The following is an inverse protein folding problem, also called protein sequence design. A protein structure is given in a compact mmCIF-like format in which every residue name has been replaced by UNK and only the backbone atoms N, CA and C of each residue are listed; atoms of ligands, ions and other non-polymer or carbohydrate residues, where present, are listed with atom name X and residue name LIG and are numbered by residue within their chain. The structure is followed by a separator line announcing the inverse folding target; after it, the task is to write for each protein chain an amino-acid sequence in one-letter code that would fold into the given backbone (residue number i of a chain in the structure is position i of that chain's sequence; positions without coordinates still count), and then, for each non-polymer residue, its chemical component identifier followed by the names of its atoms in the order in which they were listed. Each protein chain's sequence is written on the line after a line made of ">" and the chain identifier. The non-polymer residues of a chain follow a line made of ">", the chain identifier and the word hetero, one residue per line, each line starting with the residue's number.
data_IF_809776421403
#
_entry.id   IF_809776421403
#
_cell.length_a   1.000
_cell.length_b   1.000
_cell.length_c   1.000
_cell.angle_alpha   90.00
_cell.angle_beta   90.00
_cell.angle_gamma   90.00
#
_symmetry.space_group_name_H-M   'P 1'
#
loop_
_entity.id
_entity.type
_entity.pdbx_description
1 polymer ?
#
# COMPACT_ATOMS: atom_id res chain seq x y z
N UNK A 1 28.67 17.89 7.45
CA UNK A 1 27.79 18.77 6.20
C UNK A 1 26.90 19.40 6.90
N UNK A 2 26.80 20.69 6.45
CA UNK A 2 25.72 22.26 6.64
C UNK A 2 24.60 21.51 6.64
N UNK A 3 23.75 22.15 8.18
CA UNK A 3 22.61 22.08 8.15
C UNK A 3 21.64 22.79 6.76
N UNK A 4 20.86 22.02 6.19
CA UNK A 4 19.65 22.81 5.32
C UNK A 4 18.61 23.21 5.68
N UNK A 5 17.67 23.69 4.81
CA UNK A 5 16.96 24.34 5.79
C UNK A 5 15.50 23.11 5.51
N UNK A 6 15.90 22.65 4.62
CA UNK A 6 14.82 21.07 5.00
C UNK A 6 14.91 20.37 6.00
N UNK A 7 16.23 20.15 6.89
CA UNK A 7 15.85 19.26 7.99
C UNK A 7 15.64 20.30 9.11
N UNK A 8 15.07 21.77 9.09
CA UNK A 8 14.54 22.45 9.77
C UNK A 8 13.12 22.56 9.65
N UNK A 9 12.47 22.41 8.22
CA UNK A 9 10.95 22.53 8.08
C UNK A 9 10.28 20.98 8.12
N UNK A 10 10.98 19.68 8.04
CA UNK A 10 10.81 18.90 8.07
C UNK A 10 10.17 18.69 9.51
N UNK A 11 10.57 19.58 10.57
CA UNK A 11 9.62 19.67 12.01
C UNK A 11 9.07 20.30 12.26
N UNK A 12 9.00 21.18 11.61
CA UNK A 12 7.74 22.23 11.96
C UNK A 12 6.45 21.63 11.92
N UNK A 13 5.74 21.91 12.88
CA UNK A 13 3.78 21.79 13.14
C UNK A 13 3.54 22.14 11.51
N UNK A 14 2.23 21.11 10.95
CA UNK A 14 1.61 21.26 9.69
C UNK A 14 1.67 22.41 9.00
N UNK A 15 0.01 23.77 10.14
CA UNK A 15 0.47 24.77 10.21
C UNK A 15 1.30 25.68 10.00
N UNK A 16 2.29 25.51 10.58
CA UNK A 16 4.03 26.37 10.18
C UNK A 16 4.30 26.10 8.77
N UNK A 17 4.88 24.63 8.59
CA UNK A 17 4.93 24.27 6.92
C UNK A 17 4.21 24.82 5.97
N UNK A 18 2.67 24.39 6.08
CA UNK A 18 1.73 25.45 5.02
C UNK A 18 2.29 26.33 4.82
N UNK A 19 1.99 27.25 6.16
CA UNK A 19 2.72 28.96 5.86
C UNK A 19 3.51 29.30 5.57
N UNK A 20 4.83 28.26 5.61
CA UNK A 20 6.10 28.64 5.25
C UNK A 20 5.89 27.93 3.42
N UNK A 21 5.45 27.05 2.79
CA UNK A 21 5.23 27.39 1.48
C UNK A 21 4.02 28.22 0.88
N UNK A 22 3.54 28.49 1.54
CA UNK A 22 2.64 30.04 0.90
C UNK A 22 3.59 31.19 0.82
N UNK A 23 4.24 31.30 1.48
CA UNK A 23 5.52 32.42 1.81
C UNK A 23 6.71 32.01 0.65
N UNK A 24 6.77 30.85 0.43
CA UNK A 24 8.18 30.56 -0.56
C UNK A 24 7.03 30.60 -2.07
N UNK A 25 5.88 30.18 -2.44
CA UNK A 25 5.26 30.42 -3.00
C UNK A 25 4.76 31.96 -3.28
N UNK A 26 4.64 32.97 -2.81
CA UNK A 26 4.77 33.91 -2.77
C UNK A 26 5.99 34.87 -3.30
N UNK A 27 7.03 34.09 -3.14
CA UNK A 27 8.18 34.31 -3.39
C UNK A 27 8.21 34.20 -4.96
N UNK A 28 7.95 33.21 -5.04
CA UNK A 28 8.14 33.11 -6.39
C UNK A 28 6.58 33.62 -7.28
N UNK A 29 7.56 35.00 -7.90
CA UNK A 29 6.26 35.93 -8.40
C UNK A 29 5.37 36.57 -7.75
N UNK A 30 5.45 36.57 -6.80
CA UNK A 30 4.09 37.17 -5.92
C UNK A 30 2.89 35.97 -6.06
N UNK A 31 3.05 34.86 -6.16
CA UNK A 31 1.88 33.94 -6.34
C UNK A 31 1.25 33.87 -5.48
N UNK A 32 0.09 34.30 -4.53
CA UNK A 32 -0.60 34.35 -3.66
C UNK A 32 -1.54 32.95 -4.17
N UNK A 33 -1.02 32.47 -3.03
CA UNK A 33 -1.81 30.68 -2.88
C UNK A 33 -2.12 30.53 -1.15
N UNK A 34 -3.34 30.58 -0.57
CA UNK A 34 -3.66 30.95 0.59
C UNK A 34 -3.00 29.06 1.13
N UNK A 35 -2.57 29.96 2.66
CA UNK A 35 -2.31 28.98 3.51
C UNK A 35 -3.21 27.76 3.52
N UNK A 36 -4.51 27.52 3.97
CA UNK A 36 -5.38 26.79 3.78
C UNK A 36 -5.07 25.65 2.80
N UNK A 37 -4.75 25.86 1.17
CA UNK A 37 -4.63 25.03 0.64
C UNK A 37 -3.12 24.09 1.10
N UNK A 38 -2.66 24.69 1.00
CA UNK A 38 -1.04 23.78 1.28
C UNK A 38 -1.51 22.99 3.13
N UNK A 39 -2.26 23.37 3.58
CA UNK A 39 -2.50 22.81 5.21
C UNK A 39 -3.74 21.34 5.07
N UNK A 40 -4.28 21.61 4.06
CA UNK A 40 -5.47 20.78 3.24
C UNK A 40 -4.77 19.70 2.55
N UNK A 41 -3.41 19.76 2.02
CA UNK A 41 -2.87 18.92 1.52
C UNK A 41 -1.85 18.40 2.27
N UNK A 42 -1.09 18.57 3.36
CA UNK A 42 -0.36 18.13 4.32
C UNK A 42 -0.94 17.25 5.22
N UNK A 43 -2.32 18.23 5.93
CA UNK A 43 -3.45 17.35 6.71
C UNK A 43 -3.92 15.59 6.31
N UNK A 44 -4.05 15.96 4.95
CA UNK A 44 -4.35 14.02 4.32
C UNK A 44 -3.42 13.30 4.42
N UNK A 45 -4.32 11.78 4.95
CA UNK A 45 -3.74 10.79 5.45
C UNK A 45 -3.00 10.41 4.28
N UNK A 46 -2.12 9.56 3.97
CA UNK A 46 -1.44 9.13 3.04
C UNK A 46 -2.18 7.76 2.77
N UNK A 47 -2.93 7.06 3.20
CA UNK A 47 -3.92 6.06 2.74
C UNK A 47 -5.09 6.92 1.81
N UNK A 48 -5.13 8.38 1.70
CA UNK A 48 -6.22 8.95 0.95
C UNK A 48 -5.89 9.48 -0.44
N UNK A 49 -4.27 9.47 -0.33
CA UNK A 49 -3.13 9.82 -1.04
C UNK A 49 -2.92 9.16 -1.76
N UNK A 50 -2.82 7.35 -1.66
CA UNK A 50 -3.04 6.60 -2.29
C UNK A 50 -3.75 6.24 -3.76
N UNK A 51 -4.76 6.57 -2.91
CA UNK A 51 -6.04 5.98 -4.08
C UNK A 51 -5.57 6.63 -5.21
N UNK A 52 -5.10 7.30 -5.58
CA UNK A 52 -4.59 8.70 -6.49
C UNK A 52 -3.37 8.40 -7.28
N UNK A 53 -2.35 8.15 -6.64
CA UNK A 53 -0.68 8.41 -6.65
C UNK A 53 -0.57 6.69 -6.50
N UNK A 54 -0.24 6.16 -7.57
CA UNK A 54 0.61 4.83 -7.08
C UNK A 54 1.72 4.63 -6.61
N UNK A 55 2.87 5.94 -6.63
CA UNK A 55 4.01 5.84 -6.00
C UNK A 55 3.83 5.85 -4.29
N UNK A 56 2.71 6.62 -4.07
CA UNK A 56 2.08 6.71 -2.49
C UNK A 56 1.88 5.33 -2.19
N UNK A 57 1.22 4.75 -3.23
CA UNK A 57 0.65 3.28 -2.76
C UNK A 57 1.59 2.36 -2.89
N UNK A 58 2.63 2.19 -3.72
CA UNK A 58 3.91 1.68 -3.93
C UNK A 58 4.57 1.53 -2.40
N UNK A 59 4.42 2.70 -1.82
CA UNK A 59 5.76 2.99 -0.80
C UNK A 59 4.65 2.60 0.23
N UNK A 60 3.18 2.80 0.65
CA UNK A 60 3.22 1.97 1.78
C UNK A 60 2.71 0.47 1.71
N UNK A 61 2.50 -0.37 0.15
CA UNK A 61 3.17 -1.53 0.22
C UNK A 61 4.49 -1.78 -0.11
N UNK A 62 5.63 -0.99 -0.35
CA UNK A 62 6.38 -2.12 0.40
C UNK A 62 6.84 -2.52 1.05
N UNK A 63 7.03 -1.88 2.17
CA UNK A 63 7.43 -2.39 3.79
C UNK A 63 6.51 -4.11 3.82
N UNK A 64 5.11 -4.47 3.68
CA UNK A 64 5.04 -5.29 3.59
C UNK A 64 5.21 -6.39 2.65
N UNK A 65 5.39 -5.86 1.38
CA UNK A 65 6.42 -6.77 0.39
C UNK A 65 7.64 -7.22 0.97
N UNK A 66 8.65 -6.64 1.83
CA UNK A 66 9.85 -6.67 1.80
C UNK A 66 9.55 -7.91 2.95
N UNK A 67 8.56 -7.32 4.03
CA UNK A 67 8.34 -8.65 5.06
C UNK A 67 8.16 -9.53 4.63
N UNK A 68 6.84 -10.02 3.80
CA UNK A 68 6.24 -11.00 3.44
C UNK A 68 7.31 -11.62 2.48
N UNK A 69 8.01 -11.03 1.86
CA UNK A 69 9.03 -11.80 1.02
C UNK A 69 10.25 -12.16 1.28
N UNK A 70 10.61 -11.84 2.16
CA UNK A 70 11.65 -12.20 3.77
C UNK A 70 11.64 -13.31 4.64
N UNK A 71 10.36 -13.61 4.83
CA UNK A 71 9.35 -14.57 5.55
C UNK A 71 9.52 -15.43 4.65
N UNK A 72 8.58 -15.75 3.11
CA UNK A 72 8.48 -17.10 2.67
C UNK A 72 10.10 -17.52 1.82
N UNK A 73 11.27 -16.30 2.07
CA UNK A 73 13.06 -17.04 1.96
C UNK A 73 13.46 -18.21 2.99
N UNK A 74 12.63 -17.33 3.97
CA UNK A 74 13.31 -18.01 5.21
C UNK A 74 12.93 -19.08 5.58
N UNK A 75 11.40 -19.20 5.66
CA UNK A 75 10.35 -20.69 5.56
C UNK A 75 9.73 -20.79 4.76
N UNK A 76 9.34 -21.48 3.67
CA UNK A 76 8.15 -21.10 3.07
C UNK A 76 6.98 -21.70 3.43
N UNK A 77 7.28 -23.27 4.07
CA UNK A 77 6.58 -23.92 4.77
C UNK A 77 5.64 -23.21 5.91
N UNK A 78 6.49 -22.59 6.77
CA UNK A 78 5.58 -21.56 7.79
C UNK A 78 4.96 -20.64 7.51
N UNK A 79 5.42 -19.83 6.41
CA UNK A 79 4.96 -18.49 5.83
C UNK A 79 3.38 -19.13 5.17
N UNK A 80 2.97 -20.32 4.46
CA UNK A 80 2.17 -19.92 4.04
C UNK A 80 0.78 -21.56 4.97
N UNK A 81 1.31 -21.97 6.06
CA UNK A 81 0.60 -22.03 6.86
C UNK A 81 0.34 -20.64 7.89
N UNK A 82 1.46 -19.75 8.08
CA UNK A 82 0.85 -18.84 8.49
C UNK A 82 -0.47 -17.73 7.50
N UNK A 83 -0.55 -17.76 6.39
CA UNK A 83 -0.96 -17.15 5.58
C UNK A 83 -2.73 -17.89 5.92
N UNK A 84 -2.48 -18.87 5.79
CA UNK A 84 -3.48 -20.34 5.85
C UNK A 84 -4.19 -19.36 7.41
N UNK A 85 -3.93 -19.86 8.31
CA UNK A 85 -4.38 -19.37 10.11
C UNK A 85 -5.02 -17.77 9.35
N UNK A 86 -4.22 -17.14 9.25
CA UNK A 86 -4.50 -15.55 8.97
C UNK A 86 -6.28 -15.37 8.33
N UNK A 87 -6.15 -16.25 7.06
CA UNK A 87 -7.20 -15.93 6.22
C UNK A 87 -8.25 -16.93 6.56
N UNK A 88 -8.21 -18.14 6.88
CA UNK A 88 -9.02 -18.77 7.69
C UNK A 88 -9.79 -18.06 9.16
N UNK A 89 -9.05 -17.28 9.69
CA UNK A 89 -9.09 -16.56 11.09
C UNK A 89 -9.05 -17.87 12.22
N UNK A 90 -8.10 -18.97 11.85
CA UNK A 90 -8.02 -20.48 12.36
C UNK A 90 -7.08 -19.81 13.96
N UNK A 91 -7.59 -20.39 14.82
CA UNK A 91 -6.80 -20.53 16.02
C UNK A 91 -5.83 -21.21 16.50
N UNK A 92 -5.14 -21.13 17.88
CA UNK A 92 -4.15 -22.00 18.55
C UNK A 92 -4.54 -23.11 18.61
N UNK A 93 -5.55 -23.84 18.20
CA UNK A 93 -6.33 -25.05 18.76
C UNK A 93 -5.60 -26.33 17.67
N UNK A 94 -5.15 -27.70 18.98
CA UNK A 94 -4.47 -28.87 18.39
C UNK A 94 -5.49 -29.41 16.72
N UNK A 95 -6.71 -29.24 16.71
CA UNK A 95 -7.41 -29.78 15.37
C UNK A 95 -7.46 -28.76 14.40
N UNK A 96 -7.61 -27.27 14.46
CA UNK A 96 -7.40 -25.88 13.23
C UNK A 96 -6.19 -26.04 13.19
N UNK A 97 -4.90 -26.40 14.00
CA UNK A 97 -3.13 -26.78 13.35
C UNK A 97 -3.35 -28.15 12.98
N UNK A 98 -3.61 -29.22 13.09
CA UNK A 98 -4.15 -30.20 12.13
C UNK A 98 -4.91 -30.02 11.21
N UNK A 99 -5.57 -29.24 10.72
CA UNK A 99 -6.61 -29.02 9.66
C UNK A 99 -5.36 -28.04 9.08
N UNK A 100 -5.01 -27.21 9.23
CA UNK A 100 -3.62 -26.47 8.38
C UNK A 100 -2.59 -27.07 8.14
N UNK A 101 -2.54 -28.33 8.46
CA UNK A 101 -1.53 -29.13 8.09
C UNK A 101 -1.73 -29.99 6.95
N UNK A 102 -2.64 -30.37 7.13
CA UNK A 102 -3.31 -31.13 5.77
C UNK A 102 -4.14 -30.53 5.34
N UNK A 103 -4.11 -28.94 5.12
CA UNK A 103 -4.74 -27.97 4.15
C UNK A 103 -2.85 -27.65 3.58
N UNK A 104 -2.04 -27.43 3.79
CA UNK A 104 -0.97 -26.99 3.54
C UNK A 104 -0.29 -28.02 2.45
N UNK A 105 -0.13 -29.54 3.36
CA UNK A 105 0.16 -31.05 2.60
C UNK A 105 -0.57 -31.15 0.91
N UNK A 106 -2.06 -30.94 1.02
CA UNK A 106 -2.47 -31.13 -0.13
C UNK A 106 -1.77 -29.93 -0.87
N UNK A 107 -2.14 -28.55 -0.58
CA UNK A 107 -1.45 -27.79 -1.40
C UNK A 107 0.06 -28.04 -1.84
N UNK A 108 1.13 -28.53 -0.74
CA UNK A 108 2.10 -29.09 -1.60
C UNK A 108 2.72 -30.02 -2.76
N UNK A 109 1.73 -30.68 -2.42
CA UNK A 109 1.45 -31.88 -3.74
C UNK A 109 0.11 -32.26 -4.50
N UNK A 110 -0.22 -30.89 -4.67
CA UNK A 110 -1.72 -30.77 -5.59
C UNK A 110 -0.53 -30.51 -6.84
N UNK A 111 0.18 -29.55 -6.48
CA UNK A 111 1.51 -28.80 -7.77
C UNK A 111 0.33 -27.71 -8.58
N UNK A 112 -0.46 -26.96 -6.95
CA UNK A 112 -0.71 -25.81 -7.49
C UNK A 112 -0.24 -25.03 -6.84
N UNK A 113 -0.19 -24.27 -8.26
CA UNK A 113 0.90 -22.97 -8.51
C UNK A 113 1.36 -21.69 -7.24
N UNK A 114 -0.16 -21.78 -7.03
CA UNK A 114 -0.37 -20.14 -6.07
C UNK A 114 -1.69 -20.91 -5.10
N UNK A 115 -1.26 -20.42 -3.77
CA UNK A 115 -2.75 -20.15 -2.83
C UNK A 115 -3.69 -19.68 -3.14
N UNK A 116 -3.43 -18.51 -3.92
CA UNK A 116 -4.70 -17.33 -4.78
C UNK A 116 -5.84 -18.08 -5.10
N UNK A 117 -7.00 -17.57 -5.35
CA UNK A 117 -8.18 -18.10 -5.70
C UNK A 117 -7.80 -17.99 -7.44
N UNK A 118 -8.29 -18.69 -8.28
CA UNK A 118 -7.66 -18.69 -9.43
C UNK A 118 -8.47 -17.59 -10.35
N UNK A 119 -9.94 -17.14 -9.87
CA UNK A 119 -10.66 -15.98 -10.27
C UNK A 119 -9.41 -14.68 -9.98
N UNK A 120 -9.16 -14.63 -8.75
CA UNK A 120 -8.23 -13.16 -8.60
C UNK A 120 -6.95 -13.18 -9.59
N UNK A 121 -6.09 -14.71 -9.77
CA UNK A 121 -5.33 -14.69 -10.86
C UNK A 121 -5.84 -14.27 -11.86
N UNK A 122 -7.00 -14.54 -12.94
CA UNK A 122 -7.21 -14.23 -14.03
C UNK A 122 -7.22 -12.88 -14.03
N UNK A 123 -8.24 -11.93 -13.01
CA UNK A 123 -8.58 -10.84 -12.54
C UNK A 123 -7.32 -9.64 -13.05
N UNK A 124 -6.43 -10.32 -12.42
CA UNK A 124 -4.84 -10.20 -12.09
C UNK A 124 -4.35 -9.99 -13.64
N UNK A 125 -4.11 -10.67 -14.29
CA UNK A 125 -3.78 -11.33 -15.36
C UNK A 125 -4.68 -10.47 -16.33
N UNK A 126 -5.76 -10.56 -16.41
CA UNK A 126 -6.66 -9.73 -17.35
C UNK A 126 -6.23 -8.12 -17.50
N UNK A 127 -6.36 -7.29 -16.11
CA UNK A 127 -6.42 -6.38 -15.97
C UNK A 127 -4.87 -5.88 -16.83
N UNK A 128 -3.74 -6.15 -15.89
CA UNK A 128 -2.67 -6.17 -16.52
C UNK A 128 -2.28 -6.38 -18.05
N UNK A 129 -2.51 -7.37 -18.45
CA UNK A 129 -2.56 -7.35 -20.25
C UNK A 129 -4.00 -6.74 -20.68
N UNK A 130 -4.83 -5.92 -20.80
CA UNK A 130 -6.16 -5.51 -21.70
C UNK A 130 -5.96 -4.14 -20.58
N UNK A 131 -5.54 -3.43 -19.34
CA UNK A 131 -5.66 -2.19 -18.71
C UNK A 131 -7.16 -2.29 -18.06
N UNK A 132 -7.23 -1.59 -17.40
CA UNK A 132 -8.10 -0.93 -16.88
C UNK A 132 -9.73 -0.04 -17.53
N UNK A 133 -10.17 -0.95 -17.45
CA UNK A 133 -11.88 -0.37 -18.22
C UNK A 133 -12.13 0.56 -17.69
N UNK A 134 -12.09 2.04 -17.45
CA UNK A 134 -12.84 2.47 -16.64
C UNK A 134 -13.45 3.30 -17.82
N UNK A 135 -15.51 2.73 -17.25
CA UNK A 135 -16.25 3.23 -17.96
C UNK A 135 -16.48 4.92 -18.09
N UNK A 136 -15.87 5.97 -18.93
CA UNK A 136 -16.50 7.25 -18.41
C UNK A 136 -17.68 7.44 -18.52
N UNK A 137 -17.73 7.95 -16.99
CA UNK A 137 -19.02 8.65 -16.38
C UNK A 137 -19.50 9.16 -17.65
N UNK A 138 -20.75 9.14 -18.54
CA UNK A 138 -21.03 10.09 -19.26
C UNK A 138 -21.02 11.55 -18.87
N UNK A 139 -20.41 12.64 -19.67
CA UNK A 139 -20.52 14.27 -19.57
C UNK A 139 -22.07 14.64 -19.79
N UNK A 140 -22.74 14.40 -19.02
CA UNK A 140 -24.26 14.76 -19.30
C UNK A 140 -24.03 16.04 -19.63
N UNK A 141 -24.23 16.94 -20.64
CA UNK A 141 -24.29 18.32 -21.05
C UNK A 141 -25.53 18.99 -20.54
#
# INVERSE_FOLDING_TARGET
>A
MSRKYYDDFSKMPVDKMAQSISDMTYSYKGTMVPKKHYKDILDKELQELASNDINIERMLLQPYIDMMSKMLKENSKYFYKALLMVELKAKDTAVEINAINTAFDAFDDSKLKNILNEDIVEVFENVKKNGVYVADEEEVN
#
